data_IF_016195652339
#
_entry.id   IF_016195652339
#
_cell.length_a   1.000
_cell.length_b   1.000
_cell.length_c   1.000
_cell.angle_alpha   90.00
_cell.angle_beta   90.00
_cell.angle_gamma   90.00
#
_symmetry.space_group_name_H-M   'P 1'
#
loop_
_entity.id
_entity.type
_entity.pdbx_description
1 polymer ?
#
# COMPACT_ATOMS: atom_id res chain seq x y z
N UNK A 1 3.14 -33.05 4.20
CA UNK A 1 2.46 -31.95 4.97
C UNK A 1 2.93 -30.08 5.04
N UNK A 2 3.73 -30.35 5.55
CA UNK A 2 4.56 -28.95 5.98
C UNK A 2 5.73 -28.53 4.66
N UNK A 3 6.30 -29.77 4.17
CA UNK A 3 7.23 -29.60 2.84
C UNK A 3 6.68 -28.95 1.48
N UNK A 4 5.21 -29.83 1.52
CA UNK A 4 4.08 -29.20 0.72
C UNK A 4 3.81 -27.55 0.64
N UNK A 5 3.77 -26.81 2.10
CA UNK A 5 3.62 -25.75 2.18
C UNK A 5 4.82 -24.75 1.66
N UNK A 6 5.91 -25.39 2.55
CA UNK A 6 7.37 -24.96 1.53
C UNK A 6 7.08 -24.47 0.61
N UNK A 7 7.40 -25.93 -0.10
CA UNK A 7 6.97 -26.10 -1.59
C UNK A 7 5.88 -25.07 -1.99
N UNK A 8 4.81 -24.77 -1.52
CA UNK A 8 4.00 -23.60 -2.48
C UNK A 8 4.74 -21.99 -2.28
N UNK A 9 4.61 -22.01 -0.94
CA UNK A 9 5.88 -20.64 -0.48
C UNK A 9 6.73 -20.52 -1.56
N UNK A 10 7.83 -21.26 -2.20
CA UNK A 10 9.02 -20.97 -2.91
C UNK A 10 8.79 -21.35 -4.24
N UNK A 11 7.39 -21.84 -4.65
CA UNK A 11 7.35 -21.98 -6.11
C UNK A 11 6.22 -20.68 -6.83
N UNK A 12 5.29 -20.12 -5.95
CA UNK A 12 4.07 -19.14 -6.16
C UNK A 12 2.76 -20.01 -6.44
N UNK A 13 2.59 -21.44 -6.91
CA UNK A 13 2.34 -22.48 -7.67
C UNK A 13 0.67 -22.72 -7.19
N UNK A 14 -0.66 -22.70 -7.83
CA UNK A 14 -1.55 -23.49 -6.62
C UNK A 14 -1.76 -24.11 -5.73
N UNK A 15 -2.61 -24.27 -4.83
CA UNK A 15 -2.58 -25.44 -4.13
C UNK A 15 -2.53 -26.71 -4.55
N UNK A 16 -3.79 -26.39 -5.57
CA UNK A 16 -3.91 -27.72 -5.83
C UNK A 16 -2.74 -28.52 -7.06
N UNK A 17 -1.67 -28.09 -7.38
CA UNK A 17 -0.64 -28.54 -7.82
C UNK A 17 0.29 -28.82 -6.58
N UNK A 18 -0.23 -28.88 -5.82
CA UNK A 18 1.41 -29.44 -4.88
C UNK A 18 1.05 -31.08 -4.95
N UNK A 19 2.29 -31.41 -5.24
CA UNK A 19 2.87 -32.93 -6.05
C UNK A 19 2.04 -33.99 -4.70
N UNK A 20 1.71 -34.76 -5.51
CA UNK A 20 1.09 -35.85 -4.23
C UNK A 20 2.32 -36.71 -3.44
N UNK A 21 3.72 -36.36 -3.61
CA UNK A 21 4.71 -36.35 -2.55
C UNK A 21 5.00 -35.81 -1.25
N UNK A 22 4.48 -34.62 -1.48
CA UNK A 22 4.55 -33.90 -0.37
C UNK A 22 2.39 -33.86 0.91
N UNK A 23 2.30 -34.73 0.10
CA UNK A 23 0.76 -34.96 0.58
C UNK A 23 -0.22 -34.69 -0.10
N UNK A 24 -1.66 -34.60 0.77
CA UNK A 24 -2.82 -33.88 0.18
C UNK A 24 -2.96 -32.77 -0.10
N UNK A 25 -2.90 -32.30 -1.55
CA UNK A 25 -3.31 -30.37 -1.33
C UNK A 25 -4.03 -29.72 -0.27
N UNK A 26 -5.29 -30.32 -0.38
CA UNK A 26 -6.32 -29.69 0.58
C UNK A 26 -5.73 -29.99 2.46
N UNK A 27 -5.37 -31.03 2.26
CA UNK A 27 -4.64 -31.28 3.91
C UNK A 27 -3.29 -30.31 4.36
N UNK A 28 -2.47 -29.98 3.00
CA UNK A 28 -1.85 -28.64 2.95
C UNK A 28 -2.21 -27.48 3.35
N UNK A 29 -3.30 -26.99 2.69
CA UNK A 29 -3.99 -26.02 2.99
C UNK A 29 -4.73 -26.00 4.43
N UNK A 30 -5.38 -26.92 4.49
CA UNK A 30 -6.24 -26.97 5.79
C UNK A 30 -5.39 -26.69 7.04
N UNK A 31 -3.95 -27.27 6.84
CA UNK A 31 -3.08 -27.28 8.14
C UNK A 31 -2.53 -25.22 7.87
N UNK A 32 -2.39 -24.96 6.70
CA UNK A 32 -1.71 -23.57 6.57
C UNK A 32 -3.03 -22.44 7.90
N UNK A 33 -4.10 -22.69 7.16
CA UNK A 33 -4.75 -21.95 7.59
C UNK A 33 -4.79 -21.88 8.91
N UNK A 34 -5.20 -23.50 9.75
CA UNK A 34 -5.45 -23.55 11.37
C UNK A 34 -3.83 -23.02 11.99
N UNK A 35 -2.98 -23.06 11.31
CA UNK A 35 -1.58 -22.71 11.81
C UNK A 35 -1.67 -20.93 11.68
N UNK A 36 -1.80 -20.61 10.46
CA UNK A 36 -1.83 -19.17 10.54
C UNK A 36 -3.11 -18.51 11.60
N UNK A 37 -4.34 -19.44 11.82
CA UNK A 37 -5.28 -18.96 13.14
C UNK A 37 -5.00 -19.15 14.49
N UNK A 38 -3.62 -19.72 14.71
CA UNK A 38 -3.55 -20.22 16.13
C UNK A 38 -1.75 -19.38 16.01
N UNK A 39 -1.32 -18.41 15.41
CA UNK A 39 -0.30 -17.68 15.62
C UNK A 39 0.88 -18.77 15.45
N UNK A 40 0.71 -19.71 14.81
CA UNK A 40 1.76 -20.79 14.56
C UNK A 40 2.80 -20.11 14.07
N UNK A 41 2.52 -19.67 12.72
CA UNK A 41 3.41 -19.21 11.63
C UNK A 41 4.14 -18.14 11.85
N UNK A 42 3.25 -17.13 12.92
CA UNK A 42 4.25 -15.97 13.75
C UNK A 42 5.29 -16.46 14.80
N UNK A 43 5.13 -17.36 15.45
CA UNK A 43 6.18 -17.52 16.54
C UNK A 43 6.99 -18.28 15.45
N UNK A 44 6.93 -19.46 14.50
CA UNK A 44 7.59 -19.74 13.62
C UNK A 44 8.88 -19.11 13.03
N UNK A 45 7.91 -17.79 12.49
CA UNK A 45 8.93 -16.79 11.80
C UNK A 45 9.62 -15.92 12.81
N UNK A 46 9.57 -15.56 13.89
CA UNK A 46 10.10 -14.79 14.97
C UNK A 46 11.10 -15.95 15.68
N UNK A 47 11.02 -17.27 15.92
CA UNK A 47 12.02 -18.29 15.89
C UNK A 47 13.41 -18.05 15.15
N UNK A 48 13.07 -18.21 13.57
CA UNK A 48 13.58 -18.32 12.59
C UNK A 48 14.17 -17.07 12.34
N UNK A 49 13.82 -15.80 12.72
CA UNK A 49 14.55 -15.16 12.34
C UNK A 49 15.47 -14.23 13.70
N UNK A 50 14.81 -14.85 15.41
CA UNK A 50 15.68 -14.65 15.94
C UNK A 50 16.87 -15.42 15.84
N UNK A 51 16.77 -16.82 15.26
CA UNK A 51 18.26 -17.73 15.02
C UNK A 51 19.23 -17.35 13.90
N UNK A 52 18.74 -16.42 13.13
CA UNK A 52 19.09 -15.74 11.87
C UNK A 52 20.56 -15.02 12.07
N UNK A 53 21.43 -15.26 12.34
CA UNK A 53 22.93 -14.19 12.27
C UNK A 53 23.23 -13.86 11.12
N UNK A 54 22.79 -13.63 10.08
CA UNK A 54 22.80 -12.82 8.53
C UNK A 54 22.28 -11.91 8.75
N UNK A 55 22.77 -10.64 7.60
CA UNK A 55 22.35 -9.55 6.88
C UNK A 55 20.38 -9.73 7.02
N UNK A 56 20.25 -8.71 6.94
CA UNK A 56 18.28 -8.77 7.04
C UNK A 56 18.52 -8.03 5.41
N UNK A 57 17.96 -9.55 4.48
CA UNK A 57 17.62 -9.75 3.20
C UNK A 57 16.49 -9.32 2.93
N UNK A 58 16.19 -8.13 1.80
CA UNK A 58 15.11 -8.07 1.35
C UNK A 58 14.13 -9.26 0.40
N UNK A 59 13.59 -9.77 0.38
CA UNK A 59 13.37 -10.74 -0.10
C UNK A 59 12.27 -10.32 -1.59
N UNK A 60 11.67 -9.07 -1.41
CA UNK A 60 11.10 -8.73 -2.73
C UNK A 60 10.99 -7.00 -2.87
N UNK A 61 12.39 -7.01 -3.47
CA UNK A 61 12.83 -5.52 -3.49
C UNK A 61 11.60 -4.90 -4.94
N UNK A 62 10.58 -4.35 -4.54
CA UNK A 62 9.97 -3.88 -6.38
C UNK A 62 10.64 -2.44 -6.64
N UNK A 63 11.14 -2.11 -7.45
CA UNK A 63 11.88 -1.46 -8.31
C UNK A 63 10.89 -0.74 -9.28
N UNK A 64 10.56 0.70 -9.11
CA UNK A 64 9.06 0.99 -10.64
C UNK A 64 10.35 1.75 -11.20
N UNK A 65 10.81 1.56 -12.13
CA UNK A 65 11.16 3.26 -12.77
C UNK A 65 9.59 3.67 -13.29
N UNK A 66 10.61 5.24 -13.56
CA UNK A 66 9.69 5.67 -13.77
C UNK A 66 9.78 6.25 -14.72
N UNK A 67 8.90 7.15 -15.94
CA UNK A 67 9.33 7.71 -16.87
C UNK A 67 9.42 8.95 -16.92
N UNK A 68 10.92 9.28 -17.43
CA UNK A 68 11.19 10.78 -16.81
C UNK A 68 10.71 11.94 -16.95
N UNK A 69 9.74 11.57 -17.28
CA UNK A 69 7.87 13.21 -17.30
C UNK A 69 7.08 12.87 -16.88
N UNK A 70 7.66 11.55 -15.28
CA UNK A 70 6.84 11.30 -13.95
C UNK A 70 8.13 12.29 -13.18
N UNK A 71 8.41 12.63 -13.43
CA UNK A 71 10.00 13.17 -12.12
C UNK A 71 9.07 14.89 -11.97
N UNK A 72 8.49 14.91 -11.26
CA UNK A 72 7.82 16.05 -10.38
C UNK A 72 9.01 16.78 -10.26
N UNK A 73 9.62 18.20 -10.24
CA UNK A 73 10.58 19.20 -9.18
C UNK A 73 10.15 19.18 -8.14
N UNK A 74 10.57 19.39 -7.52
CA UNK A 74 10.56 19.35 -5.61
C UNK A 74 9.53 20.97 -5.74
N UNK A 75 8.58 20.82 -5.71
CA UNK A 75 7.45 22.05 -4.82
C UNK A 75 7.99 21.69 -3.58
N UNK A 76 8.30 23.21 -3.35
CA UNK A 76 9.07 23.44 -1.54
C UNK A 76 7.53 23.23 -0.76
N UNK A 77 7.78 22.52 0.26
CA UNK A 77 7.24 22.00 1.32
C UNK A 77 6.40 23.29 1.75
N UNK A 78 5.17 23.31 1.17
CA UNK A 78 3.89 24.23 2.08
C UNK A 78 3.78 23.22 2.92
N UNK A 79 4.03 23.78 4.01
CA UNK A 79 3.60 22.90 5.39
C UNK A 79 1.96 22.68 5.02
N UNK A 80 2.10 21.48 5.07
CA UNK A 80 1.16 20.69 5.62
C UNK A 80 0.10 21.44 6.64
N UNK A 81 -0.85 22.17 6.87
CA UNK A 81 -1.74 22.30 7.64
C UNK A 81 -2.56 21.33 8.00
N UNK A 82 -2.31 20.55 9.13
CA UNK A 82 -3.56 19.68 9.92
C UNK A 82 -4.83 20.27 9.98
N UNK A 83 -6.17 19.74 9.11
CA UNK A 83 -7.57 20.18 9.16
C UNK A 83 -8.16 20.16 10.25
N UNK A 84 -7.50 20.16 11.63
CA UNK A 84 -8.43 20.35 13.21
C UNK A 84 -7.55 21.59 13.83
N UNK A 85 -7.11 22.04 13.14
CA UNK A 85 -6.88 23.76 14.09
C UNK A 85 -7.86 24.51 13.53
N UNK A 86 -8.53 25.57 14.81
CA UNK A 86 -9.84 26.67 14.57
C UNK A 86 -9.16 27.25 13.68
N UNK A 87 -9.77 28.16 13.03
CA UNK A 87 -9.45 29.40 12.09
C UNK A 87 -9.94 30.66 12.99
N UNK A 88 -9.05 31.10 14.15
CA UNK A 88 -8.58 32.35 14.42
C UNK A 88 -7.18 33.06 13.39
N UNK A 89 -8.42 33.98 12.73
CA UNK A 89 -7.18 34.73 11.99
C UNK A 89 -7.59 34.86 10.88
N UNK A 90 -7.99 34.11 9.82
CA UNK A 90 -8.11 34.33 8.40
C UNK A 90 -9.07 35.44 8.09
N UNK A 91 -8.61 36.85 7.82
CA UNK A 91 -8.32 37.90 6.91
C UNK A 91 -9.52 37.74 6.07
N UNK A 92 -10.97 38.22 5.98
CA UNK A 92 -11.97 38.25 5.14
C UNK A 92 -11.28 39.00 3.39
N UNK A 93 -11.27 38.10 2.68
CA UNK A 93 -10.61 38.80 0.97
C UNK A 93 -12.72 39.31 0.93
N UNK A 94 -12.54 40.71 0.95
CA UNK A 94 -13.64 41.30 0.62
C UNK A 94 -14.11 40.95 -1.13
N UNK A 95 -15.44 40.66 -1.30
CA UNK A 95 -15.79 40.95 -2.47
C UNK A 95 -16.60 42.46 -3.16
N UNK A 96 -15.71 42.99 -4.22
CA UNK A 96 -16.01 43.86 -4.51
C UNK A 96 -16.95 43.54 -5.93
N UNK A 97 -18.52 43.91 -5.59
CA UNK A 97 -19.77 44.36 -6.61
C UNK A 97 -19.49 45.72 -6.50
N UNK A 98 -19.77 46.12 -7.95
CA UNK A 98 -20.69 47.22 -8.52
C UNK A 98 -20.89 46.90 -9.49
N UNK A 99 -22.86 47.04 -9.36
CA UNK A 99 -23.72 47.52 -10.49
C UNK A 99 -24.23 48.38 -10.38
N UNK A 100 -25.31 48.67 -11.14
CA UNK A 100 -25.60 48.90 -12.57
C UNK A 100 -25.92 50.24 -13.29
N UNK A 101 -25.74 50.62 -14.64
CA UNK A 101 -26.75 51.62 -15.09
C UNK A 101 -27.35 50.90 -16.40
N UNK A 102 -28.24 50.60 -16.67
CA UNK A 102 -28.90 50.66 -18.44
C UNK A 102 -28.70 51.53 -19.30
N UNK A 103 -28.82 50.42 -20.61
CA UNK A 103 -29.30 51.30 -21.74
C UNK A 103 -28.95 52.18 -22.59
N UNK A 104 -28.48 51.89 -24.06
CA UNK A 104 -29.17 52.36 -25.11
C UNK A 104 -28.85 51.52 -26.40
N UNK A 105 -29.96 51.18 -27.15
CA UNK A 105 -29.82 50.03 -28.49
C UNK A 105 -30.12 50.76 -29.38
N UNK A 106 -28.74 50.92 -30.56
CA UNK A 106 -29.19 50.93 -32.11
C UNK A 106 -28.67 50.55 -32.53
N UNK A 107 -28.71 49.66 -33.96
CA UNK A 107 -28.16 49.25 -35.28
C UNK A 107 -26.87 49.95 -35.93
N UNK A 108 -26.21 49.00 -36.65
CA UNK A 108 -26.74 48.99 -37.95
C UNK A 108 -25.02 47.19 -37.79
#
# INVERSE_FOLDING_TARGET
MLNGILWRFRTGSPWAEVSERYGPPTACYNRFVRWRKAGVWDRLLEAVSKAYDGDIVMIDSTCVRVHQHAATGKKGMETMVAWDVPAAGLRAKSTRSLMPKVARSIYV
#
